data_IF_861334560276
#
_entry.id   IF_861334560276
#
_cell.length_a   1.000
_cell.length_b   1.000
_cell.length_c   1.000
_cell.angle_alpha   90.00
_cell.angle_beta   90.00
_cell.angle_gamma   90.00
#
_symmetry.space_group_name_H-M   'P 1'
#
loop_
_entity.id
_entity.type
_entity.pdbx_description
1 polymer ?
#
# COMPACT_ATOMS: atom_id res chain seq x y z
N UNK A 1 28.79 6.51 -0.01
CA UNK A 1 28.87 6.31 -1.52
C UNK A 1 27.25 7.16 -1.88
N UNK A 2 27.75 7.94 -2.74
CA UNK A 2 26.33 9.05 -2.86
C UNK A 2 25.85 8.55 -4.02
N UNK A 3 24.60 8.12 -3.50
CA UNK A 3 23.47 7.45 -4.66
C UNK A 3 23.42 7.35 -6.21
N UNK A 4 23.61 6.95 -6.58
CA UNK A 4 22.88 6.12 -8.25
C UNK A 4 21.53 6.76 -8.44
N UNK A 5 21.74 7.98 -9.26
CA UNK A 5 19.68 8.42 -9.58
C UNK A 5 19.52 7.12 -10.16
N UNK A 6 17.82 6.90 -9.58
CA UNK A 6 16.97 6.22 -9.93
C UNK A 6 16.81 6.35 -11.26
N UNK A 7 17.11 5.81 -12.24
CA UNK A 7 16.42 5.86 -13.51
C UNK A 7 15.24 4.50 -13.94
N UNK A 8 14.38 5.62 -15.28
CA UNK A 8 13.47 4.74 -15.14
C UNK A 8 13.86 3.42 -16.56
N UNK A 9 14.19 2.53 -15.98
CA UNK A 9 14.89 0.91 -16.96
C UNK A 9 13.44 -0.16 -16.62
N UNK A 10 13.85 -1.07 -17.51
CA UNK A 10 13.39 -2.96 -17.05
C UNK A 10 13.96 -2.81 -15.71
N UNK A 11 13.17 -3.86 -14.87
CA UNK A 11 13.75 -4.00 -13.86
C UNK A 11 13.46 -3.17 -12.64
N UNK A 12 13.80 -1.82 -13.32
CA UNK A 12 13.18 -0.96 -11.77
C UNK A 12 12.07 -1.24 -11.24
N UNK A 13 11.69 -1.36 -10.17
CA UNK A 13 10.83 -0.84 -9.45
C UNK A 13 10.04 0.38 -9.28
N UNK A 14 8.50 0.29 -9.64
CA UNK A 14 7.70 1.92 -9.63
C UNK A 14 6.51 1.81 -8.26
N UNK A 15 6.47 2.71 -8.56
CA UNK A 15 4.97 3.35 -7.67
C UNK A 15 3.89 4.22 -8.61
N UNK A 16 3.31 3.39 -9.65
CA UNK A 16 2.36 4.47 -10.54
C UNK A 16 0.92 4.42 -9.72
N UNK A 17 -0.09 5.51 -10.28
CA UNK A 17 -1.39 5.86 -10.09
C UNK A 17 -2.28 5.66 -11.45
N UNK A 18 -3.57 4.83 -11.03
CA UNK A 18 -4.14 4.89 -12.35
C UNK A 18 -5.58 5.61 -11.70
N UNK A 19 -6.02 6.56 -12.63
CA UNK A 19 -7.64 7.18 -12.07
C UNK A 19 -8.61 5.62 -11.97
N UNK A 20 -9.57 6.48 -10.70
CA UNK A 20 -10.59 4.96 -10.56
C UNK A 20 -11.85 5.97 -10.29
N UNK A 21 -12.80 6.36 -10.96
CA UNK A 21 -13.91 7.51 -10.99
C UNK A 21 -12.87 8.71 -10.02
N UNK A 22 -13.26 9.25 -9.10
CA UNK A 22 -12.93 10.64 -8.14
C UNK A 22 -11.40 10.45 -7.84
N UNK A 23 -11.12 9.23 -7.39
CA UNK A 23 -9.93 8.64 -6.66
C UNK A 23 -9.07 8.04 -7.15
N UNK A 24 -7.58 8.02 -6.84
CA UNK A 24 -6.83 7.11 -7.80
C UNK A 24 -6.24 5.56 -6.97
N UNK A 25 -6.70 4.38 -7.55
CA UNK A 25 -6.09 3.51 -7.14
C UNK A 25 -4.23 3.23 -7.92
N UNK A 26 -3.32 2.99 -6.49
CA UNK A 26 -2.21 2.61 -6.84
C UNK A 26 -1.41 1.02 -7.09
N UNK A 27 -0.20 1.22 -8.15
CA UNK A 27 0.15 0.09 -8.43
C UNK A 27 1.72 -0.34 -7.82
N UNK A 28 2.03 -0.92 -7.57
CA UNK A 28 3.42 -1.46 -7.02
C UNK A 28 4.01 -2.51 -7.71
N UNK A 29 4.93 -2.30 -9.02
CA UNK A 29 5.26 -3.31 -9.76
C UNK A 29 7.08 -3.10 -10.48
N UNK A 30 7.16 -4.05 -11.07
CA UNK A 30 8.74 -3.86 -11.80
C UNK A 30 8.69 -2.96 -13.28
N UNK A 31 9.32 -2.68 -13.86
CA UNK A 31 9.18 -2.60 -15.47
C UNK A 31 9.75 -3.55 -16.14
N UNK A 32 8.76 -3.89 -16.95
CA UNK A 32 9.23 -4.64 -18.36
C UNK A 32 9.40 -4.33 -19.59
N UNK A 33 9.07 -3.35 -19.74
CA UNK A 33 9.68 -2.63 -21.11
C UNK A 33 9.20 -0.70 -20.91
N UNK A 34 9.86 -0.37 -21.85
CA UNK A 34 9.75 1.49 -22.07
C UNK A 34 9.89 1.03 -23.47
N UNK A 35 8.61 2.11 -24.10
CA UNK A 35 8.16 2.16 -25.51
C UNK A 35 7.88 3.78 -25.43
N UNK A 36 8.92 4.63 -25.02
CA UNK A 36 8.94 6.29 -25.32
C UNK A 36 8.05 6.38 -23.93
N UNK A 37 6.73 7.04 -24.08
CA UNK A 37 6.08 7.51 -23.11
C UNK A 37 5.51 6.26 -22.42
N UNK A 38 5.04 4.85 -22.56
CA UNK A 38 4.84 3.86 -22.44
C UNK A 38 5.52 2.96 -21.84
N UNK A 39 4.80 2.93 -20.40
CA UNK A 39 6.08 1.49 -19.74
C UNK A 39 5.28 0.40 -19.47
N UNK A 40 5.34 -0.85 -19.62
CA UNK A 40 5.08 -1.91 -19.16
C UNK A 40 5.73 -1.98 -17.56
N UNK A 41 4.35 -2.17 -17.21
CA UNK A 41 4.64 -2.98 -15.70
C UNK A 41 3.84 -3.90 -15.46
N UNK A 42 4.36 -5.11 -14.06
CA UNK A 42 4.19 -6.25 -13.68
C UNK A 42 4.44 -5.81 -12.36
N UNK A 43 3.52 -6.49 -11.38
CA UNK A 43 3.07 -6.21 -10.06
C UNK A 43 1.82 -6.26 -9.47
N UNK A 44 1.36 -5.49 -8.42
CA UNK A 44 -0.24 -5.39 -8.51
C UNK A 44 -0.95 -3.90 -8.34
N UNK A 45 -1.87 -4.18 -8.65
CA UNK A 45 -2.79 -2.88 -8.36
C UNK A 45 -3.78 -2.67 -7.12
N UNK A 46 -3.87 -1.61 -6.30
CA UNK A 46 -4.53 -1.66 -5.34
C UNK A 46 -5.58 -0.44 -5.29
N UNK A 47 -6.76 -1.16 -4.68
CA UNK A 47 -8.09 -0.23 -4.81
C UNK A 47 -8.47 0.20 -3.19
N UNK A 48 -7.98 1.37 -2.47
CA UNK A 48 -8.03 1.28 -1.22
C UNK A 48 -9.17 1.76 -0.68
N UNK A 49 -10.35 0.84 -1.41
CA UNK A 49 -12.18 1.16 -0.89
C UNK A 49 -12.55 1.02 0.57
N UNK A 50 -11.66 0.59 1.08
CA UNK A 50 -12.38 0.91 3.06
C UNK A 50 -12.11 2.44 3.16
N UNK A 51 -11.15 3.08 2.34
CA UNK A 51 -10.49 4.68 2.74
C UNK A 51 -11.52 5.34 2.27
N UNK A 52 -11.90 4.77 1.00
CA UNK A 52 -12.45 5.80 -0.04
C UNK A 52 -13.92 5.86 0.81
N UNK A 53 -14.43 4.59 0.84
CA UNK A 53 -15.70 4.68 1.60
C UNK A 53 -16.19 5.79 3.30
N UNK A 54 -15.05 5.49 4.07
CA UNK A 54 -15.11 6.00 5.33
C UNK A 54 -14.95 7.58 5.00
N UNK A 55 -14.03 8.09 3.69
CA UNK A 55 -14.07 9.36 3.52
C UNK A 55 -15.78 10.05 2.77
N UNK A 56 -16.29 9.18 1.98
CA UNK A 56 -17.68 9.39 1.66
C UNK A 56 -18.66 9.55 3.00
N UNK A 57 -18.23 8.91 3.98
CA UNK A 57 -19.31 8.40 5.42
C UNK A 57 -18.73 9.68 6.38
N UNK A 58 -17.98 11.10 5.87
CA UNK A 58 -17.44 11.71 6.80
C UNK A 58 -16.56 11.50 7.90
N UNK A 59 -16.10 10.31 7.54
CA UNK A 59 -15.28 9.72 9.28
C UNK A 59 -13.73 9.73 9.18
N UNK A 60 -13.35 10.40 8.40
CA UNK A 60 -11.94 10.89 8.34
C UNK A 60 -11.77 11.94 7.68
N UNK A 61 -10.22 12.63 8.40
CA UNK A 61 -10.20 14.13 7.83
C UNK A 61 -9.08 14.22 6.85
N UNK A 62 -8.87 15.64 6.41
CA UNK A 62 -8.30 16.24 5.43
C UNK A 62 -7.28 15.13 4.37
N UNK A 63 -6.44 14.63 5.34
CA UNK A 63 -5.21 13.68 4.77
C UNK A 63 -5.84 12.20 4.73
N UNK A 64 -7.03 11.87 4.54
CA UNK A 64 -7.57 10.50 4.29
C UNK A 64 -8.11 10.88 2.46
N UNK A 65 -8.70 11.57 2.75
CA UNK A 65 -9.02 12.55 1.15
C UNK A 65 -7.41 13.17 0.52
N UNK A 66 -6.61 13.94 0.79
CA UNK A 66 -5.34 13.47 -0.02
C UNK A 66 -4.40 12.24 -0.48
N UNK A 67 -4.52 11.45 0.44
CA UNK A 67 -3.93 10.24 0.17
C UNK A 67 -4.51 9.84 -1.24
N UNK A 68 -5.94 9.85 -1.32
CA UNK A 68 -6.65 9.15 -2.61
C UNK A 68 -6.54 9.98 -3.54
N UNK A 69 -6.65 11.32 -3.42
CA UNK A 69 -5.98 12.13 -4.63
C UNK A 69 -5.03 12.52 -5.09
N UNK A 70 -3.90 12.25 -3.67
CA UNK A 70 -2.47 12.66 -4.35
C UNK A 70 -1.40 11.17 -3.45
N UNK A 71 -1.67 10.39 -3.82
CA UNK A 71 -1.00 9.00 -3.56
C UNK A 71 0.56 9.42 -3.97
N UNK A 72 1.14 8.56 -2.73
CA UNK A 72 2.48 8.99 -2.69
C UNK A 72 3.11 7.16 -2.04
N UNK A 73 4.34 6.87 -2.31
CA UNK A 73 4.86 5.73 -1.46
C UNK A 73 4.66 5.99 -0.08
N UNK A 74 4.87 7.02 0.20
CA UNK A 74 4.78 6.92 1.87
C UNK A 74 3.72 7.04 2.24
N UNK A 75 3.29 7.86 1.78
CA UNK A 75 1.37 7.73 2.57
C UNK A 75 0.63 6.64 2.74
N UNK A 76 0.60 5.78 0.99
CA UNK A 76 -0.57 5.14 0.84
C UNK A 76 -0.57 4.22 2.08
N UNK A 77 0.17 3.85 2.78
CA UNK A 77 0.57 2.81 4.13
C UNK A 77 -0.80 3.27 5.01
N UNK A 78 -1.64 4.22 4.96
CA UNK A 78 -2.22 4.29 5.95
C UNK A 78 -3.70 4.16 4.82
N UNK A 79 -3.63 3.90 3.85
CA UNK A 79 -4.70 3.21 2.34
C UNK A 79 -4.79 2.37 3.35
N UNK A 80 -3.68 1.32 3.14
CA UNK A 80 -3.28 -0.14 3.17
C UNK A 80 -3.85 -0.74 5.06
N UNK A 81 -4.14 0.40 5.93
CA UNK A 81 -4.63 -0.16 7.05
C UNK A 81 -5.93 -0.41 6.96
N UNK A 82 -6.78 0.31 5.88
CA UNK A 82 -7.72 -0.30 5.88
C UNK A 82 -8.25 -1.68 4.95
N UNK A 83 -9.72 -1.76 4.85
CA UNK A 83 -9.92 -2.92 3.62
C UNK A 83 -9.55 -2.56 2.47
N UNK A 84 -8.72 -3.42 1.69
CA UNK A 84 -8.41 -2.85 0.67
C UNK A 84 -8.95 -3.93 -0.54
N UNK A 85 -9.00 -3.63 -2.29
CA UNK A 85 -9.25 -4.59 -2.99
C UNK A 85 -7.86 -4.74 -4.00
N UNK A 86 -6.82 -5.92 -4.36
CA UNK A 86 -6.20 -5.75 -5.21
C UNK A 86 -6.32 -7.08 -6.35
N UNK A 87 -5.23 -6.69 -7.18
CA UNK A 87 -5.40 -7.72 -8.18
C UNK A 87 -3.97 -7.68 -9.30
N UNK A 88 -3.60 -8.61 -9.80
CA UNK A 88 -2.36 -9.13 -10.78
C UNK A 88 -2.11 -7.81 -11.24
N UNK A 89 -1.04 -6.75 -11.64
CA UNK A 89 -1.11 -6.11 -12.51
C UNK A 89 -0.33 -6.37 -13.47
N UNK A 90 -0.72 -6.07 -14.74
CA UNK A 90 0.48 -6.48 -16.03
C UNK A 90 -0.27 -5.58 -17.26
N UNK A 91 -0.26 -4.30 -17.36
CA UNK A 91 -0.26 -3.52 -17.91
C UNK A 91 0.60 -2.52 -18.56
N UNK A 92 0.24 -1.71 -19.68
CA UNK A 92 0.58 -0.07 -19.80
C UNK A 92 0.51 1.05 -18.99
N UNK A 93 1.37 1.73 -18.47
CA UNK A 93 0.97 3.13 -17.78
C UNK A 93 2.04 3.99 -18.62
N UNK A 94 0.82 4.87 -18.87
CA UNK A 94 1.18 6.19 -20.23
C UNK A 94 1.44 7.60 -19.23
N UNK A 95 2.84 7.32 -19.38
CA UNK A 95 3.63 8.62 -18.18
C UNK A 95 3.09 10.16 -18.81
N UNK A 96 2.28 10.44 -20.09
CA UNK A 96 1.44 11.60 -20.19
C UNK A 96 0.36 11.58 -19.41
N UNK A 97 -0.49 10.85 -18.71
CA UNK A 97 -1.36 10.68 -18.30
C UNK A 97 -1.61 9.99 -16.76
N UNK A 98 -0.68 8.99 -16.53
CA UNK A 98 -0.11 8.54 -14.99
C UNK A 98 0.53 8.52 -14.58
N UNK A 99 0.81 8.66 -12.89
CA UNK A 99 1.98 9.82 -12.28
C UNK A 99 2.58 7.95 -12.14
N UNK A 100 3.82 7.92 -12.45
CA UNK A 100 5.00 6.83 -12.47
C UNK A 100 6.68 7.12 -11.86
N UNK A 101 6.27 7.03 -10.12
CA UNK A 101 7.86 7.30 -9.58
C UNK A 101 8.70 6.12 -9.17
N UNK A 102 9.98 5.97 -9.88
CA UNK A 102 10.96 4.97 -9.05
C UNK A 102 11.31 4.87 -7.59
N UNK A 103 11.34 3.67 -7.11
CA UNK A 103 10.91 3.38 -5.97
C UNK A 103 11.76 2.64 -5.62
N UNK A 104 12.64 2.95 -4.20
CA UNK A 104 14.01 1.94 -3.93
C UNK A 104 13.51 0.32 -3.90
N UNK A 105 14.24 -0.33 -4.02
CA UNK A 105 13.92 -1.86 -3.90
C UNK A 105 13.19 -2.12 -2.33
N UNK A 106 13.56 -1.64 -1.42
CA UNK A 106 13.22 -1.87 0.18
C UNK A 106 11.98 -0.98 0.38
N UNK A 107 11.38 -0.10 -0.29
CA UNK A 107 9.86 0.30 -0.31
C UNK A 107 9.00 -0.29 -1.04
N UNK A 108 9.65 -0.86 -2.40
CA UNK A 108 8.56 -2.08 -2.75
C UNK A 108 8.69 -3.14 -2.35
N UNK A 109 9.53 -3.41 -1.70
CA UNK A 109 9.57 -4.91 -0.55
C UNK A 109 8.27 -4.77 0.42
N UNK A 110 8.38 -3.47 0.79
CA UNK A 110 7.85 -3.23 2.06
C UNK A 110 6.06 -3.04 1.36
N UNK A 111 5.81 -2.22 0.53
CA UNK A 111 4.48 -2.08 -0.02
C UNK A 111 3.75 -3.12 -0.72
N UNK A 112 4.45 -4.16 -1.27
CA UNK A 112 3.87 -6.05 -1.96
C UNK A 112 3.67 -6.51 -0.70
N UNK A 113 5.00 -6.85 0.40
CA UNK A 113 4.82 -7.67 1.69
C UNK A 113 3.83 -7.34 2.09
N UNK A 114 2.78 -6.00 2.22
CA UNK A 114 1.68 -5.46 2.86
C UNK A 114 1.17 -6.53 2.34
N UNK A 115 0.37 -6.45 1.04
CA UNK A 115 -0.29 -7.62 0.30
C UNK A 115 -0.33 -8.47 0.10
N UNK A 116 1.48 -9.43 -0.02
CA UNK A 116 1.25 -10.78 0.13
C UNK A 116 1.49 -11.29 1.59
N UNK A 117 1.73 -10.62 2.23
CA UNK A 117 1.29 -10.85 3.58
C UNK A 117 -0.24 -10.78 4.27
N UNK A 118 -0.90 -10.46 3.54
CA UNK A 118 -2.53 -9.46 3.78
C UNK A 118 -2.54 -9.78 5.07
N UNK A 119 -2.07 -7.94 5.07
CA UNK A 119 -1.59 -7.27 6.74
C UNK A 119 -2.84 -6.47 6.43
N UNK A 120 -3.37 -5.73 5.79
CA UNK A 120 -4.77 -5.13 5.68
C UNK A 120 -5.50 -5.74 6.10
N UNK A 121 -6.21 -7.32 5.90
CA UNK A 121 -7.17 -8.24 6.56
C UNK A 121 -7.26 -8.14 8.04
N UNK A 122 -5.51 -8.97 8.10
CA UNK A 122 -5.80 -8.65 10.03
C UNK A 122 -5.83 -7.40 10.50
N UNK A 123 -5.36 -6.32 9.76
CA UNK A 123 -5.80 -5.19 10.84
C UNK A 123 -7.48 -4.58 10.57
N UNK A 124 -7.81 -4.94 9.18
CA UNK A 124 -9.41 -5.11 9.27
C UNK A 124 -9.84 -5.40 10.19
N UNK A 125 -9.80 -7.03 10.69
CA UNK A 125 -10.56 -7.80 11.78
C UNK A 125 -10.36 -7.53 12.74
N UNK A 126 -9.15 -6.83 13.51
CA UNK A 126 -9.25 -6.31 14.62
C UNK A 126 -9.74 -5.06 14.60
N UNK A 127 -9.95 -4.48 13.79
CA UNK A 127 -10.41 -2.70 13.59
C UNK A 127 -12.27 -3.00 13.48
N UNK A 128 -12.63 -3.93 13.03
CA UNK A 128 -13.88 -3.96 12.77
C UNK A 128 -14.45 -4.53 13.87
N UNK A 129 -13.76 -5.50 14.59
CA UNK A 129 -14.36 -6.28 16.10
C UNK A 129 -14.63 -5.19 17.67
N UNK A 130 -15.98 -5.31 18.11
CA UNK A 130 -15.99 -4.47 19.42
C UNK A 130 -14.95 -5.09 20.50
N UNK A 131 -14.75 -4.27 21.28
CA UNK A 131 -14.42 -4.82 22.40
C UNK A 131 -14.62 -5.95 23.12
N UNK A 132 -13.53 -6.91 23.42
CA UNK A 132 -14.34 -8.23 23.82
C UNK A 132 -13.51 -9.09 23.60
N UNK A 133 -13.61 -10.18 23.38
CA UNK A 133 -12.28 -11.75 23.78
C UNK A 133 -11.90 -11.70 22.23
N UNK A 134 -13.08 -12.12 21.22
CA UNK A 134 -12.81 -11.75 19.61
C UNK A 134 -11.85 -11.02 19.22
N UNK A 135 -11.85 -9.75 19.44
CA UNK A 135 -10.91 -8.72 19.25
C UNK A 135 -9.62 -8.90 20.02
N UNK A 136 -9.62 -9.49 21.29
CA UNK A 136 -8.46 -9.67 21.55
C UNK A 136 -7.50 -10.85 20.97
N UNK A 137 -8.23 -12.00 20.82
CA UNK A 137 -8.01 -13.06 19.58
C UNK A 137 -7.85 -12.83 18.36
N UNK A 138 -8.32 -11.64 17.73
CA UNK A 138 -7.74 -11.23 16.41
C UNK A 138 -6.68 -10.50 16.12
N UNK A 139 -6.04 -9.59 17.50
CA UNK A 139 -5.05 -8.98 18.30
C UNK A 139 -3.94 -10.12 18.31
N UNK A 140 -4.04 -11.04 18.98
CA UNK A 140 -2.93 -12.06 19.15
C UNK A 140 -2.23 -12.25 18.13
N UNK A 141 -3.45 -12.74 17.09
CA UNK A 141 -2.87 -13.66 15.86
C UNK A 141 -2.28 -12.90 14.82
N UNK A 142 -2.55 -11.04 15.01
CA UNK A 142 -1.83 -10.00 14.03
C UNK A 142 -0.58 -9.56 14.69
N UNK A 143 -0.30 -10.10 16.22
CA UNK A 143 0.95 -10.08 17.13
C UNK A 143 2.05 -11.31 16.50
N UNK A 144 1.26 -12.57 16.54
CA UNK A 144 1.77 -13.41 15.47
C UNK A 144 2.61 -13.55 14.50
N UNK A 145 1.52 -12.72 13.73
CA UNK A 145 1.62 -13.02 11.67
C UNK A 145 3.05 -11.64 12.30
N UNK A 146 2.94 -10.54 12.89
CA UNK A 146 3.86 -9.30 12.68
C UNK A 146 5.31 -9.87 13.23
N UNK A 147 5.55 -10.95 14.26
CA UNK A 147 6.74 -11.45 15.00
C UNK A 147 7.26 -12.17 13.72
N UNK A 148 6.72 -12.88 12.93
CA UNK A 148 6.82 -13.74 12.04
C UNK A 148 7.47 -13.37 11.07
N UNK A 149 7.29 -12.29 10.54
CA UNK A 149 7.42 -11.28 9.34
C UNK A 149 9.09 -11.37 9.53
N UNK A 150 9.64 -11.73 7.86
CA UNK A 150 10.86 -11.77 7.65
C UNK A 150 11.90 -10.50 7.63
N UNK A 151 11.05 -9.58 6.77
CA UNK A 151 11.14 -8.52 5.88
C UNK A 151 11.60 -7.50 7.66
N UNK A 152 12.27 -7.23 7.49
CA UNK A 152 12.65 -6.29 8.85
C UNK A 152 11.93 -4.77 8.63
N UNK A 153 11.61 -3.97 7.54
CA UNK A 153 11.36 -2.87 7.23
C UNK A 153 9.36 -3.04 7.40
N UNK A 154 8.96 -4.06 6.08
CA UNK A 154 7.94 -4.16 6.76
C UNK A 154 7.39 -4.42 8.04
N UNK A 155 8.26 -5.62 9.03
CA UNK A 155 7.95 -5.59 10.23
C UNK A 155 7.84 -4.31 11.49
N UNK A 156 8.57 -3.59 10.78
CA UNK A 156 8.71 -1.96 11.86
C UNK A 156 7.88 -1.16 11.36
N UNK A 157 7.08 -0.51 9.99
CA UNK A 157 6.08 -0.51 9.66
C UNK A 157 4.59 -0.84 10.04
N UNK A 158 4.42 -2.38 10.39
CA UNK A 158 3.37 -2.45 10.33
C UNK A 158 3.53 -2.30 12.24
N UNK A 159 4.57 -2.44 13.61
CA UNK A 159 4.86 -1.95 14.36
C UNK A 159 4.34 -0.91 14.57
N UNK A 160 4.49 0.04 14.16
CA UNK A 160 4.14 1.70 14.31
C UNK A 160 3.01 2.00 14.01
N UNK A 161 2.25 0.86 12.77
CA UNK A 161 0.88 1.28 12.56
C UNK A 161 0.31 0.54 13.86
N UNK A 162 0.31 -0.40 14.51
CA UNK A 162 -0.42 -1.24 15.41
C UNK A 162 0.18 -0.19 16.57
N UNK A 163 0.65 0.46 16.89
CA UNK A 163 1.07 1.33 18.17
C UNK A 163 0.19 2.28 17.72
N UNK A 164 0.15 3.24 16.26
CA UNK A 164 -0.65 4.19 16.35
C UNK A 164 -2.19 3.74 16.30
N UNK A 165 -2.39 2.83 16.26
CA UNK A 165 -3.98 2.71 16.25
C UNK A 165 -3.94 1.71 17.60
N UNK A 166 -2.92 1.90 18.55
CA UNK A 166 -3.63 1.44 20.12
C UNK A 166 -3.98 -0.02 19.71
N UNK A 167 -2.94 -0.67 18.83
CA UNK A 167 -3.67 -2.17 18.79
C UNK A 167 -2.81 -2.75 19.70
N UNK A 168 -1.56 -2.35 19.87
CA UNK A 168 -0.18 -2.61 20.77
C UNK A 168 0.04 -1.61 21.88
N UNK A 169 0.06 -2.44 23.27
CA UNK A 169 0.35 -1.20 24.22
C UNK A 169 1.90 -1.23 24.60
#
# INVERSE_FOLDING_TARGET
MFGKKLTLKEGAHVFATKKNGDFFDFIFGVITGIDGKKVGVNGVIVNPVGLKNKVEQGKTGERSREILEHPTPDNVVLALVYRIEYENYADIVNLDEDKCDIIPPQVYQMLDGWIRESLSEFLNKVLSLPLGSERDEAKRVLKQRMESLVDKNLRRTLYSVCRSLRILN
#
